data_IF_483693952444
#
_entry.id   IF_483693952444
#
_cell.length_a   1.000
_cell.length_b   1.000
_cell.length_c   1.000
_cell.angle_alpha   90.00
_cell.angle_beta   90.00
_cell.angle_gamma   90.00
#
_symmetry.space_group_name_H-M   'P 1'
#
loop_
_entity.id
_entity.type
_entity.pdbx_description
1 polymer ?
#
# COMPACT_ATOMS: atom_id res chain seq x y z
N UNK A 1 -20.42 23.44 -14.98
CA UNK A 1 -18.74 23.53 -14.71
C UNK A 1 -17.75 23.35 -16.17
N UNK A 2 -17.52 23.61 -16.77
CA UNK A 2 -16.62 23.25 -17.69
C UNK A 2 -15.56 22.17 -17.48
N UNK A 3 -15.16 21.58 -18.64
CA UNK A 3 -13.87 20.23 -18.75
C UNK A 3 -12.63 20.51 -18.19
N UNK A 4 -12.54 21.75 -18.43
CA UNK A 4 -10.98 22.48 -18.04
C UNK A 4 -10.90 22.55 -16.37
N UNK A 5 -12.29 23.06 -16.02
CA UNK A 5 -11.65 23.19 -14.40
C UNK A 5 -11.54 21.75 -13.58
N UNK A 6 -12.41 20.91 -13.82
CA UNK A 6 -12.07 19.59 -13.47
C UNK A 6 -10.75 18.92 -13.86
N UNK A 7 -10.23 19.58 -14.94
CA UNK A 7 -8.74 18.66 -15.55
C UNK A 7 -7.22 19.66 -14.41
N UNK A 8 -7.95 20.79 -14.22
CA UNK A 8 -7.04 21.91 -13.07
C UNK A 8 -6.99 21.58 -11.94
N UNK A 9 -8.25 21.02 -11.29
CA UNK A 9 -8.41 20.51 -9.69
C UNK A 9 -7.43 19.04 -9.35
N UNK A 10 -7.83 18.47 -10.39
CA UNK A 10 -7.16 16.78 -9.91
C UNK A 10 -5.29 17.22 -10.13
N UNK A 11 -5.40 17.73 -11.04
CA UNK A 11 -3.53 18.38 -11.30
C UNK A 11 -3.13 18.69 -9.92
N UNK A 12 -3.71 19.86 -9.40
CA UNK A 12 -3.40 20.36 -8.23
C UNK A 12 -3.76 19.36 -6.81
N UNK A 13 -4.66 18.08 -6.40
CA UNK A 13 -4.44 17.13 -5.88
C UNK A 13 -3.69 16.44 -5.86
N UNK A 14 -3.15 15.88 -7.16
CA UNK A 14 -1.60 15.33 -7.22
C UNK A 14 -0.39 15.65 -6.52
N UNK A 15 0.14 17.43 -7.23
CA UNK A 15 1.27 17.80 -6.29
C UNK A 15 1.07 17.87 -4.93
N UNK A 16 -0.66 18.24 -4.27
CA UNK A 16 -0.60 18.40 -2.68
C UNK A 16 -0.34 16.81 -2.19
N UNK A 17 -0.80 15.59 -2.70
CA UNK A 17 -0.51 14.46 -2.18
C UNK A 17 0.87 14.03 -2.50
N UNK A 18 2.02 14.02 -3.57
CA UNK A 18 3.44 13.96 -3.57
C UNK A 18 4.07 14.46 -3.26
N UNK A 19 3.80 16.35 -2.83
CA UNK A 19 4.87 17.40 -2.23
C UNK A 19 4.37 16.81 -0.71
N UNK A 20 3.14 16.37 -0.36
CA UNK A 20 2.87 15.92 1.16
C UNK A 20 3.98 15.36 1.72
N UNK A 21 3.56 14.30 1.16
CA UNK A 21 4.58 12.96 1.05
C UNK A 21 5.93 12.68 0.98
N UNK A 22 6.44 13.79 0.15
CA UNK A 22 7.82 13.75 0.15
C UNK A 22 8.17 14.74 0.83
N UNK A 23 7.82 15.47 1.31
CA UNK A 23 8.54 16.79 2.25
C UNK A 23 8.19 15.82 3.68
N UNK A 24 7.08 15.10 4.00
CA UNK A 24 7.16 14.12 5.25
C UNK A 24 8.10 13.32 5.03
N UNK A 25 8.68 12.60 4.16
CA UNK A 25 9.92 11.65 4.08
C UNK A 25 11.04 12.50 4.23
N UNK A 26 11.20 13.52 3.51
CA UNK A 26 12.22 14.10 4.11
C UNK A 26 12.72 14.67 5.32
N UNK A 27 11.34 15.21 6.32
CA UNK A 27 11.45 15.31 7.70
C UNK A 27 11.87 13.77 8.31
N UNK A 28 11.47 13.08 7.83
CA UNK A 28 11.35 11.55 8.85
C UNK A 28 13.26 11.02 9.02
N UNK A 29 13.56 11.12 7.20
CA UNK A 29 14.49 10.73 6.90
C UNK A 29 15.67 11.47 7.74
N UNK A 30 15.38 12.84 7.41
CA UNK A 30 16.38 14.45 8.46
C UNK A 30 16.03 13.75 9.81
N UNK A 31 15.45 13.13 10.74
CA UNK A 31 15.32 12.94 11.66
C UNK A 31 15.09 14.66 12.62
N UNK A 32 13.74 15.42 11.42
CA UNK A 32 13.66 16.45 11.56
C UNK A 32 12.01 16.84 12.40
N UNK A 33 11.68 15.65 12.70
CA UNK A 33 10.21 15.62 12.90
C UNK A 33 10.03 16.33 13.89
N UNK A 34 10.91 15.77 15.04
CA UNK A 34 10.25 16.34 16.52
C UNK A 34 10.65 17.76 16.50
N UNK A 35 11.37 18.70 16.14
CA UNK A 35 11.40 20.22 15.83
C UNK A 35 9.99 20.82 15.56
N UNK A 36 9.02 20.01 14.61
CA UNK A 36 8.31 20.77 13.79
C UNK A 36 6.57 20.06 15.11
N UNK A 37 6.74 19.10 15.32
CA UNK A 37 5.67 17.89 16.03
C UNK A 37 5.79 18.00 17.40
N UNK A 38 4.92 17.51 18.17
CA UNK A 38 4.88 16.60 19.45
C UNK A 38 5.78 15.64 19.46
N UNK A 39 6.27 15.03 20.56
CA UNK A 39 7.87 13.91 20.56
C UNK A 39 6.71 12.82 19.74
N UNK A 40 5.74 12.57 20.82
CA UNK A 40 4.65 11.40 20.35
C UNK A 40 4.16 11.08 19.23
N UNK A 41 3.42 12.65 18.36
CA UNK A 41 3.38 12.23 17.36
C UNK A 41 4.13 11.86 15.98
N UNK A 42 5.71 13.20 16.20
CA UNK A 42 6.39 12.57 15.34
C UNK A 42 6.93 11.36 15.24
N UNK A 43 7.03 10.80 16.51
CA UNK A 43 7.52 9.36 16.28
C UNK A 43 6.43 8.42 15.72
N UNK A 44 5.03 8.99 15.88
CA UNK A 44 3.87 7.71 15.66
C UNK A 44 4.12 8.08 13.67
N UNK A 45 3.91 9.33 13.28
CA UNK A 45 4.06 9.67 11.85
C UNK A 45 5.39 8.97 11.68
N UNK A 46 6.58 8.80 12.26
CA UNK A 46 8.32 8.34 11.73
C UNK A 46 7.85 6.76 11.57
N UNK A 47 7.56 6.32 12.15
CA UNK A 47 6.85 4.65 12.21
C UNK A 47 6.14 4.48 10.91
N UNK A 48 5.97 5.17 9.89
CA UNK A 48 4.84 4.93 8.48
C UNK A 48 5.90 5.32 7.33
N UNK A 49 6.95 5.53 7.62
CA UNK A 49 7.91 5.65 6.81
C UNK A 49 7.99 4.78 5.49
N UNK A 50 7.73 3.89 5.78
CA UNK A 50 7.67 2.54 4.27
C UNK A 50 6.39 2.59 3.79
N UNK A 51 4.87 2.84 4.51
CA UNK A 51 3.86 3.23 4.32
C UNK A 51 3.83 4.48 3.12
N UNK A 52 4.20 5.52 3.17
CA UNK A 52 5.06 6.69 2.86
C UNK A 52 5.22 6.62 1.12
N UNK A 53 6.48 5.46 1.51
CA UNK A 53 7.21 5.36 0.48
C UNK A 53 6.62 4.28 -0.88
N UNK A 54 5.94 3.36 0.07
CA UNK A 54 4.82 2.85 -1.32
C UNK A 54 4.03 3.52 -1.44
N UNK A 55 3.02 4.52 -1.14
CA UNK A 55 2.65 5.77 -1.51
C UNK A 55 2.93 6.30 -2.61
N UNK A 56 4.12 6.93 -2.63
CA UNK A 56 5.01 7.68 -3.30
C UNK A 56 5.14 6.78 -4.89
N UNK A 57 5.74 6.08 -4.60
CA UNK A 57 6.01 5.01 -5.82
C UNK A 57 5.02 4.06 -6.28
N UNK A 58 4.41 3.63 -5.96
CA UNK A 58 3.27 2.47 -6.42
C UNK A 58 2.42 3.79 -6.92
N UNK A 59 2.02 4.79 -6.14
CA UNK A 59 1.06 5.92 -6.62
C UNK A 59 1.17 6.78 -8.04
N UNK A 60 2.67 7.15 -8.05
CA UNK A 60 3.64 7.76 -9.57
C UNK A 60 3.26 6.67 -10.21
N UNK A 61 3.79 5.17 -10.56
CA UNK A 61 3.34 4.18 -11.24
C UNK A 61 2.40 3.91 -11.98
N UNK A 62 1.44 3.79 -11.20
CA UNK A 62 0.09 3.95 -11.50
C UNK A 62 -0.57 4.98 -12.30
N UNK A 63 -0.26 6.03 -11.61
CA UNK A 63 -0.62 7.65 -12.08
C UNK A 63 0.00 8.03 -13.65
N UNK A 64 1.17 7.09 -13.60
CA UNK A 64 2.27 8.64 -14.72
C UNK A 64 3.06 7.54 -15.76
N UNK A 65 3.97 6.24 -15.21
CA UNK A 65 4.47 5.27 -15.72
C UNK A 65 3.09 4.61 -16.58
N UNK A 66 2.87 3.39 -15.99
CA UNK A 66 1.72 2.93 -16.29
C UNK A 66 0.95 2.86 -17.48
N UNK A 67 0.21 4.05 -17.53
CA UNK A 67 -0.65 4.41 -18.72
C UNK A 67 -0.15 4.97 -19.99
N UNK A 68 1.51 5.64 -19.32
CA UNK A 68 2.25 5.93 -20.86
C UNK A 68 2.90 4.47 -21.64
N UNK A 69 3.20 3.51 -20.58
CA UNK A 69 3.77 2.61 -21.49
C UNK A 69 2.83 1.49 -22.38
N UNK A 70 3.52 0.86 -23.74
CA UNK A 70 2.61 -0.18 -24.79
C UNK A 70 3.99 -1.21 -24.61
N UNK A 71 3.16 -2.14 -25.56
CA UNK A 71 3.83 -3.07 -25.97
C UNK A 71 4.98 -3.78 -25.50
N UNK A 72 6.08 -4.05 -25.99
CA UNK A 72 7.73 -4.30 -25.40
C UNK A 72 8.31 -3.12 -23.90
N UNK A 73 8.32 -1.71 -24.53
CA UNK A 73 8.91 -0.98 -23.26
C UNK A 73 8.22 -0.52 -22.08
N UNK A 74 6.83 -1.22 -21.84
CA UNK A 74 6.20 -1.62 -21.11
C UNK A 74 7.26 -2.55 -19.80
N UNK A 75 6.95 -3.86 -20.48
CA UNK A 75 7.55 -4.51 -19.71
C UNK A 75 9.41 -4.63 -19.33
N UNK A 76 9.79 -3.96 -20.19
CA UNK A 76 11.61 -3.48 -20.17
C UNK A 76 11.48 -2.36 -19.13
N UNK A 77 10.47 -1.33 -19.04
CA UNK A 77 10.86 -0.49 -17.89
C UNK A 77 10.21 -1.21 -16.52
N UNK A 78 9.48 -2.01 -16.85
CA UNK A 78 8.74 -2.34 -15.38
C UNK A 78 9.87 -3.48 -14.91
N UNK A 79 10.92 -3.76 -15.44
CA UNK A 79 11.94 -4.92 -14.92
C UNK A 79 13.06 -3.98 -14.14
N UNK A 80 13.53 -3.22 -15.44
CA UNK A 80 14.12 -2.38 -14.74
C UNK A 80 13.75 -1.89 -13.47
N UNK A 81 12.88 -1.35 -13.47
CA UNK A 81 12.69 -0.18 -12.07
C UNK A 81 11.71 -1.01 -10.88
N UNK A 82 11.54 -2.36 -11.13
CA UNK A 82 11.03 -3.64 -10.59
C UNK A 82 12.66 -4.02 -9.98
N UNK A 83 13.80 -4.50 -10.50
CA UNK A 83 15.15 -4.92 -10.34
C UNK A 83 15.78 -3.41 -9.50
N UNK A 84 15.61 -2.59 -10.07
CA UNK A 84 16.06 -1.45 -8.72
C UNK A 84 15.63 -0.85 -7.80
N UNK A 85 14.47 -1.38 -7.88
CA UNK A 85 13.59 -1.10 -6.15
C UNK A 85 14.40 -2.81 -5.69
N UNK A 86 14.59 -3.68 -6.11
CA UNK A 86 15.50 -5.18 -5.34
C UNK A 86 16.68 -4.92 -4.98
N UNK A 87 17.36 -3.88 -5.41
CA UNK A 87 18.89 -3.98 -5.71
C UNK A 87 19.26 -2.53 -4.43
N UNK A 88 18.02 -1.61 -4.13
CA UNK A 88 17.84 -0.96 -3.28
C UNK A 88 17.75 -1.49 -2.01
N UNK A 89 16.72 -2.36 -2.14
CA UNK A 89 16.38 -3.15 -0.83
C UNK A 89 17.65 -3.54 -0.37
N UNK A 90 17.89 -4.81 -1.19
CA UNK A 90 19.49 -5.14 -0.63
C UNK A 90 20.62 -4.17 -0.41
N UNK A 91 20.62 -3.32 -0.81
CA UNK A 91 21.85 -2.45 -0.58
C UNK A 91 21.38 -1.64 0.55
N UNK A 92 19.99 -1.03 1.01
CA UNK A 92 19.60 -0.89 2.45
C UNK A 92 19.49 -1.70 3.43
N UNK A 93 19.44 -3.10 3.44
CA UNK A 93 19.35 -4.14 4.13
C UNK A 93 20.56 -4.36 4.80
N UNK A 94 21.88 -4.48 4.04
CA UNK A 94 23.02 -5.27 3.80
C UNK A 94 24.21 -3.26 4.14
N UNK A 95 23.52 -2.51 4.22
CA UNK A 95 24.12 -0.78 4.48
C UNK A 95 24.32 -0.86 6.21
N UNK A 96 25.17 0.45 6.75
CA UNK A 96 25.37 0.66 7.89
C UNK A 96 24.65 1.96 8.03
N UNK A 97 23.49 2.17 7.59
CA UNK A 97 22.70 3.31 7.64
C UNK A 97 21.97 3.50 9.07
N UNK A 98 21.64 3.99 9.55
CA UNK A 98 20.71 4.78 10.02
C UNK A 98 18.91 3.80 10.34
N UNK A 99 18.74 3.18 11.10
CA UNK A 99 17.43 2.04 11.24
C UNK A 99 16.48 2.51 10.31
N UNK A 100 16.16 4.42 10.14
CA UNK A 100 14.99 4.97 9.70
C UNK A 100 15.48 4.37 7.82
N UNK A 101 16.40 4.63 7.64
CA UNK A 101 16.70 4.21 5.93
C UNK A 101 16.72 2.68 6.03
N UNK A 102 17.17 1.80 6.80
CA UNK A 102 17.52 0.23 6.58
C UNK A 102 15.90 -0.48 6.62
N UNK A 103 14.64 0.36 7.09
CA UNK A 103 13.73 0.12 7.00
C UNK A 103 13.05 -0.40 5.57
N UNK A 104 13.30 0.82 5.17
CA UNK A 104 13.04 1.10 4.00
C UNK A 104 12.59 -0.09 2.84
N UNK A 105 13.88 -0.80 3.13
CA UNK A 105 13.82 -2.25 2.66
C UNK A 105 12.93 -2.95 2.31
N UNK A 106 11.75 -3.45 3.26
CA UNK A 106 11.14 -3.98 2.99
C UNK A 106 9.97 -3.39 2.41
N UNK A 107 9.70 -1.89 2.38
CA UNK A 107 8.63 -1.40 0.41
C UNK A 107 9.43 -1.50 -0.64
N UNK A 108 10.83 -1.15 -0.40
CA UNK A 108 11.35 -1.34 -2.04
C UNK A 108 11.82 -2.85 -2.52
N UNK A 109 12.01 -3.91 -1.28
CA UNK A 109 11.12 -5.69 -1.69
C UNK A 109 9.80 -5.66 -2.72
N UNK A 110 9.16 -5.53 -1.52
CA UNK A 110 7.19 -5.16 -1.75
C UNK A 110 7.34 -4.63 -3.41
N UNK A 111 8.09 -3.54 -3.65
CA UNK A 111 7.99 -2.54 -4.85
C UNK A 111 8.31 -3.65 -6.05
N UNK A 112 9.52 -4.37 -6.03
CA UNK A 112 9.96 -5.05 -7.02
C UNK A 112 9.45 -6.00 -7.90
N UNK A 113 8.37 -6.76 -6.34
CA UNK A 113 7.41 -7.59 -6.95
C UNK A 113 5.65 -6.81 -7.37
N UNK A 114 5.96 -5.72 -6.78
CA UNK A 114 4.18 -5.11 -6.83
C UNK A 114 4.33 -4.34 -8.74
N UNK A 115 5.55 -3.79 -9.06
CA UNK A 115 5.28 -3.01 -9.71
C UNK A 115 5.11 -3.87 -11.28
N UNK A 116 6.04 -4.85 -11.39
CA UNK A 116 5.23 -6.39 -12.34
C UNK A 116 3.55 -6.43 -12.19
N UNK A 117 3.40 -6.47 -10.73
CA UNK A 117 1.69 -7.32 -10.46
C UNK A 117 1.07 -6.41 -11.11
N UNK A 118 0.94 -4.65 -10.65
CA UNK A 118 0.13 -3.25 -11.08
C UNK A 118 0.34 -2.89 -12.73
N UNK A 119 1.56 -3.88 -13.45
CA UNK A 119 1.49 -3.60 -14.26
C UNK A 119 0.66 -4.37 -15.84
N UNK A 120 0.35 -5.50 -15.19
CA UNK A 120 0.09 -6.65 -15.80
C UNK A 120 -1.29 -6.00 -16.99
N UNK A 121 -1.82 -6.96 -17.78
CA UNK A 121 -3.20 -6.44 -18.65
C UNK A 121 -3.76 -6.90 -17.91
N UNK A 122 -5.31 -6.02 -17.66
CA UNK A 122 -6.37 -6.58 -17.01
C UNK A 122 -7.51 -6.70 -18.08
N UNK A 123 -8.49 -8.04 -18.00
CA UNK A 123 -9.06 -8.11 -16.66
C UNK A 123 -8.18 -9.29 -16.20
N UNK A 124 -7.94 -9.60 -14.84
CA UNK A 124 -6.87 -10.63 -14.63
C UNK A 124 -8.05 -11.78 -14.69
N UNK A 125 -7.38 -12.84 -15.02
CA UNK A 125 -8.61 -14.20 -15.15
C UNK A 125 -9.09 -14.27 -13.38
N UNK A 126 -9.77 -15.07 -12.97
CA UNK A 126 -10.25 -15.08 -11.98
C UNK A 126 -9.15 -15.68 -10.29
N UNK A 127 -8.26 -15.58 -10.57
CA UNK A 127 -7.27 -16.17 -9.77
C UNK A 127 -6.70 -15.04 -8.73
N UNK A 128 -6.55 -13.70 -8.14
CA UNK A 128 -6.65 -12.91 -7.61
C UNK A 128 -7.17 -13.03 -6.03
N UNK A 129 -7.98 -13.26 -5.70
CA UNK A 129 -8.08 -13.27 -4.69
C UNK A 129 -7.54 -15.46 -3.99
N UNK A 130 -7.41 -15.95 -5.11
CA UNK A 130 -7.09 -17.03 -4.97
C UNK A 130 -5.21 -17.37 -4.55
N UNK A 131 -4.46 -16.13 -4.64
CA UNK A 131 -3.33 -16.04 -4.73
C UNK A 131 -3.13 -15.08 -3.57
N UNK A 132 -3.93 -14.31 -2.98
CA UNK A 132 -3.88 -13.88 -2.04
C UNK A 132 -4.78 -14.45 -0.50
N UNK A 133 -5.62 -15.60 -1.25
CA UNK A 133 -5.79 -16.31 -0.03
C UNK A 133 -4.44 -17.30 0.16
N UNK A 134 -4.12 -17.75 -0.72
CA UNK A 134 -2.81 -18.93 -0.29
C UNK A 134 -1.55 -18.13 0.19
N UNK A 135 -0.99 -16.99 -0.18
CA UNK A 135 -0.79 -15.77 0.27
C UNK A 135 -0.51 -16.14 2.24
N UNK A 136 -2.17 -15.71 2.09
CA UNK A 136 -2.97 -15.55 4.09
C UNK A 136 -2.44 -17.05 4.30
N UNK A 137 -2.57 -17.56 4.03
CA UNK A 137 -2.57 -19.10 4.13
C UNK A 137 -0.64 -19.08 4.72
N UNK A 138 0.05 -18.85 3.78
CA UNK A 138 1.83 -19.27 3.77
C UNK A 138 2.18 -18.25 5.30
N UNK A 139 1.46 -17.03 5.51
CA UNK A 139 1.63 -15.99 6.23
C UNK A 139 1.24 -16.70 7.50
N UNK A 140 -0.02 -17.12 7.68
CA UNK A 140 -0.99 -17.60 8.95
C UNK A 140 0.08 -18.92 9.07
N UNK A 141 0.32 -19.65 8.51
CA UNK A 141 1.33 -20.95 8.52
C UNK A 141 2.52 -20.86 9.24
N UNK A 142 3.54 -19.32 8.47
CA UNK A 142 4.73 -18.79 8.96
C UNK A 142 5.13 -18.73 10.12
N UNK A 143 3.87 -17.57 10.59
CA UNK A 143 3.09 -17.16 11.75
C UNK A 143 3.29 -18.25 13.08
N UNK A 144 2.19 -19.14 12.65
CA UNK A 144 2.26 -20.06 13.75
C UNK A 144 2.78 -20.98 13.83
N UNK A 145 3.92 -21.34 12.77
CA UNK A 145 5.04 -22.43 12.88
C UNK A 145 6.46 -21.87 13.05
N UNK A 146 6.79 -20.45 12.68
CA UNK A 146 7.60 -20.23 13.00
C UNK A 146 8.45 -19.90 14.09
N UNK A 147 9.27 -19.52 14.31
CA UNK A 147 10.22 -18.54 15.35
C UNK A 147 10.09 -16.94 14.90
N UNK A 148 9.94 -16.05 15.78
CA UNK A 148 9.83 -15.04 15.85
C UNK A 148 11.13 -14.35 14.87
N UNK A 149 11.90 -14.93 14.46
CA UNK A 149 13.07 -14.56 13.52
C UNK A 149 12.77 -15.33 12.06
N UNK A 150 11.32 -15.53 11.91
CA UNK A 150 11.65 -16.67 10.48
C UNK A 150 11.03 -15.40 9.63
N UNK A 151 11.38 -15.79 8.54
CA UNK A 151 11.26 -14.76 7.59
C UNK A 151 10.18 -14.28 7.13
N UNK A 152 8.91 -14.94 7.20
CA UNK A 152 8.07 -14.42 7.41
C UNK A 152 7.41 -13.05 8.24
N UNK A 153 7.99 -13.57 9.33
CA UNK A 153 8.20 -12.37 10.62
C UNK A 153 8.45 -11.00 9.91
N UNK A 154 9.61 -11.47 9.52
CA UNK A 154 10.89 -10.38 9.23
C UNK A 154 10.77 -9.59 8.11
N UNK A 155 9.74 -10.55 7.12
CA UNK A 155 9.18 -9.77 5.79
C UNK A 155 7.21 -9.02 6.08
N UNK A 156 7.30 -8.77 7.50
CA UNK A 156 5.72 -8.93 7.64
C UNK A 156 4.54 -7.97 6.46
N UNK A 157 5.51 -6.39 6.72
CA UNK A 157 5.20 -5.60 5.60
C UNK A 157 4.88 -6.09 4.20
N UNK A 158 5.75 -6.29 3.57
CA UNK A 158 6.19 -7.00 2.52
C UNK A 158 4.99 -8.09 2.15
N UNK A 159 4.87 -9.24 3.06
CA UNK A 159 3.91 -10.25 3.22
C UNK A 159 2.30 -9.21 2.75
N UNK A 160 2.16 -8.30 4.03
CA UNK A 160 1.21 -7.53 3.95
C UNK A 160 0.17 -7.24 2.70
N UNK A 161 1.51 -6.17 2.13
CA UNK A 161 1.41 -5.30 0.82
C UNK A 161 0.99 -6.52 0.05
N UNK A 162 1.37 -7.78 -0.84
CA UNK A 162 0.84 -9.04 -1.19
C UNK A 162 0.22 -9.41 -1.06
N UNK A 163 -0.85 -9.20 0.01
CA UNK A 163 -1.82 -10.57 0.46
C UNK A 163 -3.07 -8.85 0.36
N UNK A 164 -2.57 -7.85 0.38
CA UNK A 164 -3.38 -6.90 0.86
C UNK A 164 -3.84 -5.90 -0.73
N UNK A 165 -2.47 -6.00 -1.39
CA UNK A 165 -2.71 -5.19 -2.68
C UNK A 165 -3.55 -5.94 -4.02
N UNK A 166 -3.93 -7.33 -3.90
CA UNK A 166 -4.60 -7.81 -4.98
C UNK A 166 -6.18 -7.54 -4.18
N UNK A 167 -6.12 -7.82 -2.72
CA UNK A 167 -7.48 -7.68 -2.70
C UNK A 167 -8.15 -6.64 -2.73
N UNK A 168 -7.33 -5.33 -2.74
CA UNK A 168 -7.89 -3.85 -2.95
C UNK A 168 -7.91 -3.53 -4.43
N UNK A 169 -7.13 -4.34 -5.34
CA UNK A 169 -6.76 -3.68 -6.89
C UNK A 169 -7.86 -4.60 -7.48
N UNK A 170 -8.31 -5.71 -7.71
CA UNK A 170 -8.48 -6.64 -8.53
C UNK A 170 -10.18 -7.05 -7.82
N UNK A 171 -10.17 -6.84 -6.15
CA UNK A 171 -11.24 -7.11 -6.28
C UNK A 171 -12.49 -6.15 -5.32
N UNK A 172 -11.69 -4.96 -4.79
CA UNK A 172 -12.62 -4.08 -3.98
C UNK A 172 -12.71 -2.77 -4.89
N UNK A 173 -11.32 -2.34 -5.15
CA UNK A 173 -11.23 -0.75 -6.15
C UNK A 173 -10.59 -1.06 -7.51
N UNK A 174 -11.18 -1.82 -8.25
CA UNK A 174 -10.72 -2.57 -9.60
C UNK A 174 -10.43 -1.61 -10.27
N UNK A 175 -11.73 -0.23 -10.29
CA UNK A 175 -11.27 0.73 -10.79
C UNK A 175 -10.02 1.59 -11.39
N UNK A 176 -8.74 1.78 -10.03
CA UNK A 176 -7.85 2.15 -10.13
C UNK A 176 -6.85 1.71 -10.79
N UNK A 177 -7.01 0.25 -11.22
CA UNK A 177 -5.84 -0.35 -12.25
C UNK A 177 -6.81 -0.47 -13.47
N UNK A 178 -8.00 -0.24 -13.92
CA UNK A 178 -8.74 -1.14 -14.94
C UNK A 178 -10.27 0.21 -14.65
N UNK A 179 -10.25 1.52 -15.74
CA UNK A 179 -11.23 2.20 -14.91
C UNK A 179 -12.32 1.82 -15.73
N UNK A 180 -12.66 0.80 -16.31
CA UNK A 180 -13.92 0.37 -16.79
C UNK A 180 -14.76 -0.64 -15.98
N UNK A 181 -13.83 -1.20 -15.46
CA UNK A 181 -14.25 -2.15 -14.63
C UNK A 181 -15.06 -1.81 -13.48
N UNK A 182 -15.83 -2.87 -13.30
CA UNK A 182 -17.56 -3.03 -12.39
C UNK A 182 -17.00 -2.42 -10.35
N UNK A 183 -17.02 -1.66 -10.03
CA UNK A 183 -16.99 -1.33 -8.64
C UNK A 183 -18.09 -1.69 -7.67
N UNK A 184 -18.54 -2.13 -6.36
CA UNK A 184 -19.25 -2.12 -5.50
C UNK A 184 -18.78 -0.88 -4.47
N UNK A 185 -19.64 -0.33 -4.18
CA UNK A 185 -19.40 1.14 -3.18
C UNK A 185 -19.74 0.60 -2.30
N UNK A 186 -20.29 -0.14 -1.71
CA UNK A 186 -20.83 -0.92 -0.31
C UNK A 186 -19.37 -2.11 0.26
N UNK A 187 -18.68 -2.51 -0.83
CA UNK A 187 -17.51 -3.20 -0.61
C UNK A 187 -15.96 -1.92 -0.32
N UNK A 188 -16.27 -1.12 -1.44
CA UNK A 188 -15.10 -0.04 -1.01
C UNK A 188 -15.45 0.78 0.34
N UNK A 189 -16.42 1.07 0.51
CA UNK A 189 -16.77 1.58 1.97
C UNK A 189 -16.17 0.33 2.73
N UNK A 190 -16.89 -0.46 3.09
CA UNK A 190 -16.23 -1.69 4.40
C UNK A 190 -14.89 -1.72 4.34
N UNK A 191 -14.14 -1.92 2.79
CA UNK A 191 -13.12 -1.87 2.89
C UNK A 191 -11.86 -0.86 3.49
N UNK A 192 -12.76 0.61 3.52
CA UNK A 192 -11.80 2.30 3.88
C UNK A 192 -11.67 1.81 5.68
N UNK A 193 -13.08 1.38 6.24
CA UNK A 193 -13.16 1.38 7.16
C UNK A 193 -12.83 0.33 7.93
N UNK A 194 -12.12 -0.98 7.25
CA UNK A 194 -11.50 -2.13 7.71
C UNK A 194 -10.02 -1.38 7.81
N UNK A 195 -9.10 -0.45 6.57
CA UNK A 195 -8.19 -0.18 6.30
C UNK A 195 -7.86 1.39 7.60
N UNK A 196 -9.03 1.95 8.18
CA UNK A 196 -8.96 2.84 9.24
C UNK A 196 -8.88 2.05 10.32
N UNK A 197 -9.56 1.25 10.45
CA UNK A 197 -9.94 0.36 12.23
C UNK A 197 -8.55 -0.29 12.15
N UNK A 198 -7.69 -1.33 11.28
CA UNK A 198 -6.70 -1.43 11.49
C UNK A 198 -5.69 -1.04 12.76
N UNK A 199 -5.18 0.35 12.07
CA UNK A 199 -4.12 1.25 12.34
C UNK A 199 -4.51 1.65 13.80
N UNK A 200 -6.18 2.02 14.23
CA UNK A 200 -6.25 2.58 15.37
C UNK A 200 -6.63 1.49 16.34
N UNK A 201 -7.39 0.43 15.91
CA UNK A 201 -6.36 -1.04 17.26
C UNK A 201 -5.32 -0.76 17.13
N UNK A 202 -4.67 -1.22 16.45
CA UNK A 202 -2.99 -0.92 16.90
C UNK A 202 -2.35 0.38 17.72
N UNK A 203 -3.00 1.56 17.65
CA UNK A 203 -2.94 2.44 18.63
C UNK A 203 -3.70 2.09 19.93
N UNK A 204 -4.82 1.63 19.73
CA UNK A 204 -5.53 1.37 20.85
C UNK A 204 -5.41 0.53 21.98
N UNK A 205 -4.62 -0.74 21.09
CA UNK A 205 -4.03 -1.70 22.08
C UNK A 205 -2.68 -1.46 22.61
N UNK A 206 -2.08 -0.49 22.23
CA UNK A 206 -0.77 0.23 23.06
C UNK A 206 0.35 -0.56 22.55
N UNK A 207 1.49 -0.23 23.53
CA UNK A 207 2.91 -1.04 23.95
C UNK A 207 2.32 -2.00 25.05
N UNK A 208 1.57 -1.76 25.78
CA UNK A 208 1.20 -2.48 26.96
C UNK A 208 0.99 -3.84 26.38
N UNK A 209 0.30 -4.26 25.38
CA UNK A 209 0.00 -5.32 24.71
C UNK A 209 1.05 -6.22 24.50
N UNK A 210 2.44 -5.60 24.01
CA UNK A 210 3.57 -6.05 23.84
C UNK A 210 4.58 -6.40 24.62
N UNK A 211 3.88 -6.63 25.95
CA UNK A 211 4.43 -7.48 27.62
C UNK A 211 5.04 -8.91 27.64
N UNK A 212 4.00 -9.73 26.46
CA UNK A 212 4.53 -11.37 26.78
C UNK A 212 3.19 -12.18 26.32
N UNK A 213 3.43 -13.29 25.76
CA UNK A 213 2.50 -14.42 25.37
C UNK A 213 2.17 -14.42 24.41
N UNK A 214 1.64 -15.49 23.68
CA UNK A 214 1.43 -15.99 22.21
C UNK A 214 0.71 -14.79 21.75
N UNK A 215 0.03 -14.36 21.94
CA UNK A 215 -0.38 -12.94 22.20
C UNK A 215 0.25 -11.63 21.73
N UNK A 216 1.41 -11.66 21.90
CA UNK A 216 2.44 -10.39 21.87
C UNK A 216 3.20 -10.48 19.93
N UNK A 217 3.01 -11.95 19.79
CA UNK A 217 3.53 -12.51 18.33
C UNK A 217 2.54 -12.05 17.51
N UNK A 218 1.20 -12.18 17.61
CA UNK A 218 0.33 -11.71 16.70
C UNK A 218 0.39 -9.96 17.07
N UNK A 219 0.18 -9.05 17.98
CA UNK A 219 0.54 -7.65 17.99
C UNK A 219 1.42 -7.43 17.49
N UNK A 220 3.04 -7.89 17.70
CA UNK A 220 4.11 -7.65 17.05
C UNK A 220 3.88 -7.79 15.65
N UNK A 221 3.00 -8.46 14.98
CA UNK A 221 3.17 -8.92 13.46
C UNK A 221 2.06 -7.84 12.94
N UNK A 222 0.93 -7.29 13.92
CA UNK A 222 -0.18 -6.49 13.35
C UNK A 222 0.61 -5.00 13.36
N UNK A 223 1.23 -5.44 14.60
CA UNK A 223 2.27 -3.51 14.10
C UNK A 223 3.14 -3.12 13.68
N UNK A 224 3.58 -4.73 12.45
CA UNK A 224 3.92 -4.13 11.62
C UNK A 224 3.59 -3.95 9.74
N UNK A 225 2.25 -4.87 10.11
CA UNK A 225 1.11 -4.70 8.76
C UNK A 225 0.50 -3.36 8.60
N UNK A 226 0.81 -2.53 9.67
CA UNK A 226 -0.03 -1.08 9.65
C UNK A 226 0.54 -0.02 8.55
N UNK A 227 1.92 -0.06 8.40
CA UNK A 227 2.53 0.60 7.81
C UNK A 227 2.00 0.17 6.30
N UNK A 228 1.94 -1.10 6.06
CA UNK A 228 1.38 -1.52 4.16
C UNK A 228 0.04 -1.24 3.92
N UNK A 229 -1.09 -1.22 5.48
CA UNK A 229 -2.10 -0.87 5.36
C UNK A 229 -2.29 0.75 5.15
N UNK A 230 -1.51 1.28 6.05
CA UNK A 230 -1.59 3.14 5.78
C UNK A 230 -1.00 3.27 4.29
N UNK A 231 0.35 2.86 3.97
CA UNK A 231 0.37 2.90 2.13
C UNK A 231 -0.77 2.54 1.54
N UNK A 232 -0.64 1.35 1.45
CA UNK A 232 -2.45 1.05 0.58
C UNK A 232 -4.13 1.92 0.71
N UNK A 233 -4.07 2.41 1.54
CA UNK A 233 -4.97 2.91 2.11
C UNK A 233 -5.04 4.72 1.54
N UNK A 234 -3.74 5.41 1.40
CA UNK A 234 -3.37 6.56 0.83
C UNK A 234 -3.12 6.21 -0.74
N UNK A 235 -2.65 5.18 -0.90
CA UNK A 235 -3.11 4.90 -2.39
C UNK A 235 -4.37 4.58 -2.79
N UNK A 236 -5.25 4.21 -2.22
CA UNK A 236 -6.69 4.01 -2.63
C UNK A 236 -7.99 5.34 -2.48
N UNK A 237 -7.80 5.84 -1.42
CA UNK A 237 -7.82 7.15 -1.22
C UNK A 237 -7.78 8.30 -2.02
N UNK A 238 -6.35 8.54 -2.21
CA UNK A 238 -5.78 9.41 -3.14
C UNK A 238 -6.38 8.83 -4.81
N UNK A 239 -6.71 7.70 -5.06
CA UNK A 239 -7.00 7.22 -6.63
C UNK A 239 -8.65 7.46 -6.84
N UNK A 240 -9.04 6.79 -5.91
CA UNK A 240 -10.82 7.10 -5.33
C UNK A 240 -11.34 8.08 -5.02
N UNK A 241 -10.83 8.65 -4.34
CA UNK A 241 -11.58 10.02 -3.50
C UNK A 241 -10.68 10.87 -4.34
N UNK A 242 -9.82 11.12 -4.53
CA UNK A 242 -8.96 12.24 -4.79
C UNK A 242 -9.19 12.16 -6.19
N UNK A 243 -8.59 11.15 -7.39
CA UNK A 243 -9.09 11.28 -8.76
C UNK A 243 -10.37 10.44 -9.30
N UNK A 244 -11.05 10.27 -8.44
CA UNK A 244 -12.15 9.77 -9.19
C UNK A 244 -12.19 8.94 -9.74
N UNK A 245 -11.89 7.72 -9.54
CA UNK A 245 -11.52 6.96 -10.39
C UNK A 245 -12.27 5.13 -9.47
N UNK A 246 -13.33 5.48 -9.80
CA UNK A 246 -14.64 4.73 -8.92
C UNK A 246 -15.41 3.46 -9.81
N UNK A 247 -14.78 3.44 -11.13
CA UNK A 247 -15.44 2.85 -12.26
C UNK A 247 -16.45 3.02 -12.76
N UNK A 248 -17.22 1.85 -12.93
CA UNK A 248 -18.94 1.86 -13.56
C UNK A 248 -19.66 1.39 -12.59
N UNK A 249 -20.60 2.22 -12.19
CA UNK A 249 -21.61 1.24 -11.30
C UNK A 249 -23.03 -0.01 -12.25
N UNK A 250 -23.13 -0.49 -11.22
CA UNK A 250 -23.69 -1.83 -11.94
C UNK A 250 -24.85 -0.87 -12.43
N UNK A 251 -25.87 -1.42 -12.69
CA UNK A 251 -27.07 -0.93 -13.17
C UNK A 251 -28.02 -1.34 -12.06
N UNK A 252 -29.07 -1.12 -11.72
CA UNK A 252 -30.24 -1.24 -10.45
C UNK A 252 -30.61 -2.65 -10.78
N UNK A 253 -30.41 -4.02 -9.94
CA UNK A 253 -31.06 -4.87 -10.32
C UNK A 253 -33.18 -4.51 -10.69
N UNK A 254 -33.53 -5.08 -11.68
CA UNK A 254 -34.72 -5.09 -12.33
C UNK A 254 -35.53 -5.46 -11.31
N UNK A 255 -35.59 -6.59 -10.10
CA UNK A 255 -36.42 -7.49 -9.52
C UNK A 255 -37.27 -6.62 -8.90
N UNK A 256 -36.67 -5.32 -8.68
CA UNK A 256 -37.52 -4.77 -7.52
C UNK A 256 -38.65 -3.68 -7.61
N UNK A 257 -38.74 -3.94 -9.01
CA UNK A 257 -40.16 -3.24 -9.88
C UNK A 257 -41.37 -4.20 -9.91
N UNK A 258 -41.77 -5.24 -8.68
CA UNK A 258 -42.98 -5.86 -8.85
C UNK A 258 -43.59 -5.51 -7.30
#
# INVERSE_FOLDING_TARGET
MTTSTITGQRRWLGWVFYCTLLLLMVLILAAALDSVLPAELARRIGYNSEGYTLAILLGAWIQFARPRLDGSTRWALTFLVGAASLTLALTLFTSDLPSRFKTLNETFFALSLLLPYVTLARPLRRWPPAVSAVLLVVVVAGVALGSGDSPVVLLAETMAVFVLAPLAFDWVDRAILDPQAQTSTRLRYAWYALLIAIPLVVVLLGDDAREGGGVHEVLQYVGRVHEAVIGLLLVQLYFAVGLQRTGTVPPPRTSDAQ
#
